data_IF_946052841099
#
_entry.id   IF_946052841099
#
_cell.length_a   1.000
_cell.length_b   1.000
_cell.length_c   1.000
_cell.angle_alpha   90.00
_cell.angle_beta   90.00
_cell.angle_gamma   90.00
#
_symmetry.space_group_name_H-M   'P 1'
#
loop_
_entity.id
_entity.type
_entity.pdbx_description
1 polymer ?
#
# COMPACT_ATOMS: atom_id res chain seq x y z
N UNK A 1 28.60 -27.30 6.94
CA UNK A 1 28.85 -26.66 8.05
C UNK A 1 27.71 -25.20 7.89
N UNK A 2 26.29 -24.79 8.17
CA UNK A 2 25.61 -23.69 8.01
C UNK A 2 26.27 -23.08 9.28
N UNK A 3 26.56 -21.92 8.97
CA UNK A 3 26.88 -20.54 9.81
C UNK A 3 25.78 -20.15 10.20
N UNK A 4 26.28 -20.25 11.79
CA UNK A 4 25.19 -19.62 12.65
C UNK A 4 24.88 -18.15 12.40
N UNK A 5 24.78 -17.45 11.31
CA UNK A 5 24.39 -16.35 11.00
C UNK A 5 23.01 -16.45 9.67
N UNK A 6 22.71 -18.26 9.15
CA UNK A 6 21.85 -18.67 8.54
C UNK A 6 21.05 -19.15 9.09
N UNK A 7 20.97 -19.59 10.50
CA UNK A 7 19.63 -19.79 11.07
C UNK A 7 18.74 -18.59 11.65
N UNK A 8 18.90 -17.85 11.83
CA UNK A 8 17.96 -16.60 12.65
C UNK A 8 17.10 -16.25 11.00
N UNK A 9 17.60 -16.27 9.97
CA UNK A 9 16.92 -15.60 8.29
C UNK A 9 16.11 -16.34 8.47
N UNK A 10 16.61 -17.95 8.32
CA UNK A 10 15.38 -19.38 8.28
C UNK A 10 14.49 -19.22 9.07
N UNK A 11 14.51 -18.59 10.52
CA UNK A 11 13.36 -19.03 11.49
C UNK A 11 12.12 -17.77 11.36
N UNK A 12 13.24 -16.73 10.55
CA UNK A 12 12.31 -15.18 10.14
C UNK A 12 11.44 -15.31 9.00
N UNK A 13 11.78 -16.02 8.29
CA UNK A 13 11.56 -16.45 6.82
C UNK A 13 10.07 -17.67 7.21
N UNK A 14 10.13 -18.14 8.05
CA UNK A 14 9.18 -19.77 8.35
C UNK A 14 8.27 -18.63 9.12
N UNK A 15 8.79 -18.03 10.19
CA UNK A 15 7.48 -16.73 10.76
C UNK A 15 6.52 -16.28 9.74
N UNK A 16 7.32 -15.46 9.02
CA UNK A 16 6.75 -14.76 7.92
C UNK A 16 5.60 -15.59 6.89
N UNK A 17 6.17 -16.98 6.95
CA UNK A 17 5.36 -17.71 5.88
C UNK A 17 3.93 -18.23 6.93
N UNK A 18 3.67 -18.32 8.16
CA UNK A 18 3.23 -18.59 9.05
C UNK A 18 2.07 -17.83 9.04
N UNK A 19 2.66 -16.25 9.32
CA UNK A 19 2.00 -15.45 9.15
C UNK A 19 0.90 -15.13 8.07
N UNK A 20 1.76 -15.23 6.86
CA UNK A 20 0.69 -15.05 5.81
C UNK A 20 -0.51 -16.20 5.33
N UNK A 21 0.09 -17.24 5.89
CA UNK A 21 -1.55 -18.29 6.05
C UNK A 21 -2.22 -18.26 6.93
N UNK A 22 -2.12 -17.05 8.00
CA UNK A 22 -3.15 -17.26 9.18
C UNK A 22 -4.09 -15.63 8.47
N UNK A 23 -3.19 -14.33 8.08
CA UNK A 23 -3.91 -13.48 7.15
C UNK A 23 -5.39 -13.37 6.38
N UNK A 24 -6.08 -12.85 6.62
CA UNK A 24 -7.52 -12.72 6.13
C UNK A 24 -7.48 -11.24 4.97
N UNK A 25 -8.49 -10.83 4.07
CA UNK A 25 -8.72 -9.95 3.50
C UNK A 25 -8.94 -8.58 4.09
N UNK A 26 -9.37 -8.69 5.23
CA UNK A 26 -9.49 -7.55 6.23
C UNK A 26 -7.96 -7.06 6.42
N UNK A 27 -7.40 -7.54 6.76
CA UNK A 27 -5.90 -7.61 7.47
C UNK A 27 -5.30 -6.60 5.88
N UNK A 28 -5.21 -7.04 5.13
CA UNK A 28 -4.61 -6.35 4.07
C UNK A 28 -5.00 -5.52 2.87
N UNK A 29 -6.44 -5.69 2.71
CA UNK A 29 -7.37 -4.58 1.73
C UNK A 29 -7.08 -3.15 1.91
N UNK A 30 -6.80 -2.47 0.88
CA UNK A 30 -7.17 -1.31 0.50
C UNK A 30 -8.47 -0.65 1.66
N UNK A 31 -8.69 -0.18 2.65
CA UNK A 31 -9.64 0.42 3.04
C UNK A 31 -10.79 1.08 2.19
N UNK A 32 -12.37 1.13 2.08
CA UNK A 32 -13.07 1.60 1.39
C UNK A 32 -12.91 3.14 1.53
N UNK A 33 -12.08 3.59 2.66
CA UNK A 33 -12.24 5.51 2.19
C UNK A 33 -10.85 5.80 1.83
N UNK A 34 -10.36 4.59 1.03
CA UNK A 34 -8.96 4.84 0.42
C UNK A 34 -9.06 4.02 -0.94
N UNK A 35 -10.26 3.87 -0.97
CA UNK A 35 -10.64 2.95 -2.53
C UNK A 35 -10.49 4.27 -3.74
N UNK A 36 -9.99 4.43 -4.49
CA UNK A 36 -10.34 5.34 -6.00
C UNK A 36 -11.23 4.21 -6.66
N UNK A 37 -12.51 4.88 -6.56
CA UNK A 37 -13.67 4.34 -7.63
C UNK A 37 -14.73 5.32 -8.71
N UNK A 38 -15.36 4.67 -9.49
CA UNK A 38 -15.96 5.57 -10.39
C UNK A 38 -17.66 5.27 -10.43
N UNK A 39 -18.41 6.18 -10.30
CA UNK A 39 -19.51 6.47 -10.32
C UNK A 39 -20.40 6.24 -12.32
N UNK A 40 -21.04 5.30 -12.21
CA UNK A 40 -21.55 4.53 -13.28
C UNK A 40 -22.08 5.39 -14.09
N UNK A 41 -22.75 6.69 -13.45
CA UNK A 41 -23.00 7.94 -14.81
C UNK A 41 -22.07 9.21 -14.80
N UNK A 42 -21.14 8.63 -14.81
CA UNK A 42 -19.82 9.64 -14.83
C UNK A 42 -19.67 9.75 -16.47
N UNK A 43 -19.54 10.80 -16.96
CA UNK A 43 -19.50 10.87 -18.69
C UNK A 43 -17.86 10.16 -19.19
N UNK A 44 -18.18 10.24 -20.18
CA UNK A 44 -16.43 9.42 -20.39
C UNK A 44 -15.84 10.44 -20.56
N UNK A 45 -15.76 11.62 -20.34
CA UNK A 45 -14.50 12.56 -20.81
C UNK A 45 -14.16 12.62 -19.17
N UNK A 46 -14.88 12.66 -18.30
CA UNK A 46 -14.68 12.49 -17.07
C UNK A 46 -13.54 11.55 -16.84
N UNK A 47 -14.30 10.23 -17.30
CA UNK A 47 -13.43 8.88 -16.78
C UNK A 47 -11.99 8.66 -17.25
N UNK A 48 -11.74 9.38 -18.71
CA UNK A 48 -10.37 9.56 -18.91
C UNK A 48 -9.46 10.74 -18.23
N UNK A 49 -10.44 11.79 -17.89
CA UNK A 49 -9.69 12.46 -16.97
C UNK A 49 -9.26 11.93 -15.67
N UNK A 50 -10.19 11.14 -14.86
CA UNK A 50 -9.98 10.09 -13.60
C UNK A 50 -8.66 9.56 -13.79
N UNK A 51 -8.97 8.36 -15.06
CA UNK A 51 -8.17 7.49 -15.17
C UNK A 51 -6.55 8.17 -15.44
N UNK A 52 -6.38 9.07 -16.13
CA UNK A 52 -5.29 9.42 -16.19
C UNK A 52 -4.63 10.17 -15.12
N UNK A 53 -5.12 10.92 -14.10
CA UNK A 53 -4.86 11.52 -12.70
C UNK A 53 -4.43 10.17 -11.72
N UNK A 54 -5.45 9.16 -11.40
CA UNK A 54 -5.22 7.73 -10.64
C UNK A 54 -3.94 7.25 -11.17
N UNK A 55 -3.91 6.76 -12.40
CA UNK A 55 -3.00 6.20 -12.54
C UNK A 55 -2.83 4.00 -12.70
N UNK A 56 -4.46 4.26 -11.85
CA UNK A 56 -4.63 2.35 -11.40
C UNK A 56 -5.18 1.92 -12.89
N UNK A 57 -4.96 0.91 -12.96
CA UNK A 57 -5.33 -0.66 -14.23
C UNK A 57 -6.24 -1.06 -13.76
N UNK A 58 -6.80 -1.26 -12.81
CA UNK A 58 -8.45 -1.30 -12.52
C UNK A 58 -9.16 -0.51 -11.58
N UNK A 59 -10.39 0.00 -11.74
CA UNK A 59 -11.19 0.64 -10.98
C UNK A 59 -12.31 0.18 -10.80
N UNK A 60 -13.26 0.08 -9.44
CA UNK A 60 -14.34 -0.46 -9.12
C UNK A 60 -15.51 0.63 -9.40
N UNK A 61 -16.56 0.15 -10.09
CA UNK A 61 -17.34 0.98 -10.73
C UNK A 61 -18.96 0.86 -9.87
N UNK A 62 -19.31 2.04 -9.14
CA UNK A 62 -20.79 1.63 -8.31
C UNK A 62 -21.82 2.57 -8.72
N UNK A 63 -22.59 1.78 -8.39
CA UNK A 63 -23.94 3.00 -8.63
C UNK A 63 -25.17 3.35 -7.49
N UNK A 64 -24.87 4.79 -7.28
CA UNK A 64 -25.94 5.37 -6.07
C UNK A 64 -24.81 5.28 -5.10
N UNK A 65 -24.42 4.29 -4.19
CA UNK A 65 -23.85 3.96 -3.64
C UNK A 65 -22.74 3.35 -3.58
N UNK A 66 -21.65 3.30 -2.88
CA UNK A 66 -20.00 2.58 -3.22
C UNK A 66 -20.62 1.20 -2.54
N UNK A 67 -21.18 0.63 -1.67
CA UNK A 67 -21.80 -0.43 -1.07
C UNK A 67 -22.69 -1.58 -2.53
N UNK A 68 -23.04 -0.61 -3.87
CA UNK A 68 -23.50 -0.99 -4.76
C UNK A 68 -22.43 -1.31 -6.09
N UNK A 69 -21.31 -2.59 -5.93
CA UNK A 69 -20.36 -2.27 -6.82
C UNK A 69 -20.86 -3.09 -8.38
N UNK A 70 -21.03 -2.28 -9.28
CA UNK A 70 -21.23 -2.84 -10.46
C UNK A 70 -20.61 -3.79 -11.13
N UNK A 71 -19.10 -3.45 -10.86
CA UNK A 71 -18.16 -4.16 -11.65
C UNK A 71 -16.63 -3.56 -11.54
N UNK A 72 -15.79 -3.81 -12.57
CA UNK A 72 -14.49 -3.33 -12.37
C UNK A 72 -14.32 -3.40 -13.93
N UNK A 73 -14.06 -1.29 -13.72
CA UNK A 73 -13.46 -1.08 -15.08
C UNK A 73 -11.21 -1.54 -15.52
N UNK A 74 -11.51 -2.11 -16.73
CA UNK A 74 -10.31 -2.26 -17.28
C UNK A 74 -9.52 -1.29 -17.79
N UNK A 75 -8.38 -0.29 -17.35
CA UNK A 75 -8.30 0.73 -18.39
C UNK A 75 -7.72 -0.03 -19.84
N UNK A 76 -7.19 -1.26 -20.11
CA UNK A 76 -6.68 -1.73 -21.13
C UNK A 76 -7.49 -1.84 -22.03
N UNK A 77 -8.76 -1.91 -21.74
CA UNK A 77 -10.24 -2.43 -22.09
C UNK A 77 -10.55 -1.13 -22.88
N UNK A 78 -10.46 -0.14 -22.25
CA UNK A 78 -10.63 1.25 -22.57
C UNK A 78 -9.74 1.84 -23.86
N UNK A 79 -8.79 1.60 -23.89
CA UNK A 79 -7.66 1.95 -24.22
C UNK A 79 -8.27 2.56 -25.91
N UNK A 80 -8.39 1.19 -26.60
CA UNK A 80 -9.02 1.56 -28.14
C UNK A 80 -10.23 2.54 -28.44
N UNK A 81 -11.10 2.81 -27.09
CA UNK A 81 -12.02 4.02 -27.45
C UNK A 81 -11.62 5.48 -27.31
N UNK A 82 -10.51 5.31 -27.11
CA UNK A 82 -10.04 7.05 -26.23
C UNK A 82 -10.32 8.52 -26.62
N UNK A 83 -10.69 7.95 -28.24
CA UNK A 83 -10.84 9.24 -29.19
C UNK A 83 -12.31 9.03 -29.53
N UNK A 84 -13.13 8.50 -28.80
CA UNK A 84 -14.68 8.02 -28.64
C UNK A 84 -15.29 9.73 -28.18
N UNK A 85 -15.92 9.86 -28.43
CA UNK A 85 -17.59 11.14 -28.07
C UNK A 85 -17.57 11.39 -26.76
N UNK A 86 -18.10 11.94 -25.87
CA UNK A 86 -18.51 11.54 -24.56
C UNK A 86 -19.71 11.42 -24.27
N UNK A 87 -20.17 11.18 -25.55
CA UNK A 87 -21.30 9.70 -26.02
C UNK A 87 -21.34 8.33 -25.85
N UNK A 88 -20.08 7.88 -25.91
CA UNK A 88 -19.34 6.42 -25.77
C UNK A 88 -20.14 6.24 -24.44
N UNK A 89 -20.71 4.93 -24.86
CA UNK A 89 -21.06 3.94 -23.65
C UNK A 89 -20.03 3.26 -23.08
N UNK A 90 -19.20 3.99 -21.90
CA UNK A 90 -17.83 3.08 -21.40
C UNK A 90 -18.50 1.97 -20.47
N UNK A 91 -20.05 1.96 -19.91
CA UNK A 91 -20.18 1.34 -19.43
C UNK A 91 -20.46 -0.21 -19.80
N UNK A 92 -20.13 -0.52 -20.81
CA UNK A 92 -20.69 -1.54 -21.67
C UNK A 92 -19.63 -2.30 -21.66
N UNK A 93 -17.99 -1.80 -21.01
CA UNK A 93 -16.47 -2.21 -20.53
C UNK A 93 -16.46 -2.91 -19.18
N UNK A 94 -17.65 -2.49 -18.56
CA UNK A 94 -17.06 -2.96 -17.30
C UNK A 94 -17.52 -4.38 -17.45
N UNK A 95 -16.85 -4.90 -16.47
CA UNK A 95 -16.48 -6.04 -16.24
C UNK A 95 -17.00 -6.77 -14.90
N UNK A 96 -17.96 -8.23 -14.84
CA UNK A 96 -17.90 -8.63 -13.05
C UNK A 96 -17.28 -8.18 -12.25
N UNK A 97 -17.38 -7.69 -11.07
CA UNK A 97 -16.99 -7.93 -9.79
C UNK A 97 -16.23 -9.33 -9.51
N UNK A 98 -15.19 -9.39 -8.58
CA UNK A 98 -15.45 -10.53 -7.58
C UNK A 98 -15.41 -10.59 -6.65
N UNK A 99 -16.32 -11.34 -5.72
CA UNK A 99 -15.99 -10.51 -4.18
C UNK A 99 -16.01 -11.81 -3.10
N UNK A 100 -15.54 -11.19 -2.35
CA UNK A 100 -15.22 -11.89 -1.14
C UNK A 100 -15.65 -10.94 0.47
N UNK A 101 -15.61 -12.25 1.80
CA UNK A 101 -15.73 -11.94 2.71
C UNK A 101 -14.83 -11.23 3.33
N UNK A 102 -14.55 -10.22 4.14
CA UNK A 102 -13.43 -9.90 5.08
C UNK A 102 -12.70 -10.96 5.82
N UNK A 103 -13.30 -12.01 6.20
CA UNK A 103 -12.90 -12.87 6.52
C UNK A 103 -12.35 -13.94 5.74
N UNK A 104 -11.70 -13.77 4.04
CA UNK A 104 -11.14 -14.84 3.49
C UNK A 104 -10.03 -14.90 3.70
N UNK A 105 -9.34 -16.08 3.83
CA UNK A 105 -7.94 -16.19 4.03
C UNK A 105 -7.18 -15.79 2.43
N UNK A 106 -6.03 -15.23 2.85
CA UNK A 106 -5.45 -14.52 1.44
C UNK A 106 -4.72 -15.42 0.77
N UNK A 107 -4.21 -16.58 1.02
CA UNK A 107 -3.68 -17.94 0.50
C UNK A 107 -4.68 -18.55 -0.56
N UNK A 108 -5.79 -19.23 0.23
CA UNK A 108 -7.13 -19.81 -0.76
C UNK A 108 -7.31 -18.58 -1.68
N UNK A 109 -7.45 -16.71 -1.38
CA UNK A 109 -7.51 -15.75 -2.24
C UNK A 109 -6.46 -15.96 -3.30
N UNK A 110 -5.29 -15.76 -2.91
CA UNK A 110 -4.58 -16.18 -4.14
C UNK A 110 -4.59 -17.37 -5.40
N UNK A 111 -4.93 -18.68 -4.76
CA UNK A 111 -5.17 -19.64 -5.78
C UNK A 111 -6.00 -19.49 -6.23
N UNK A 112 -7.67 -18.48 -5.59
CA UNK A 112 -8.72 -18.08 -6.47
C UNK A 112 -8.22 -17.45 -8.00
N UNK A 113 -7.41 -16.02 -7.36
CA UNK A 113 -6.59 -15.30 -8.20
C UNK A 113 -5.86 -15.86 -9.53
N UNK A 114 -5.22 -16.72 -9.40
CA UNK A 114 -4.22 -17.44 -10.40
C UNK A 114 -5.52 -18.27 -11.22
N UNK A 115 -6.24 -19.26 -10.76
CA UNK A 115 -7.47 -20.19 -11.16
C UNK A 115 -8.32 -19.37 -12.48
N UNK A 116 -8.79 -18.38 -11.89
CA UNK A 116 -9.83 -17.41 -12.38
C UNK A 116 -9.38 -16.42 -13.38
N UNK A 117 -7.90 -15.79 -13.07
CA UNK A 117 -7.19 -15.27 -13.62
C UNK A 117 -7.82 -13.96 -13.30
N UNK A 118 -8.16 -13.62 -12.23
CA UNK A 118 -8.58 -12.33 -11.53
C UNK A 118 -7.69 -11.83 -10.85
N UNK A 119 -7.63 -10.40 -10.32
CA UNK A 119 -6.28 -9.42 -10.35
C UNK A 119 -6.77 -8.81 -9.09
N UNK A 120 -8.23 -8.18 -8.54
CA UNK A 120 -8.90 -7.66 -7.49
C UNK A 120 -10.26 -8.08 -7.34
N UNK A 121 -10.65 -8.14 -6.14
CA UNK A 121 -11.61 -8.25 -5.52
C UNK A 121 -12.28 -7.37 -4.47
N UNK A 122 -13.43 -7.24 -4.31
CA UNK A 122 -14.09 -6.45 -3.67
C UNK A 122 -14.14 -7.00 -2.22
N UNK A 123 -13.76 -6.44 -1.31
CA UNK A 123 -14.29 -7.00 -0.17
C UNK A 123 -15.25 -6.53 0.35
N UNK A 124 -16.11 -7.60 1.23
CA UNK A 124 -17.53 -7.37 1.93
C UNK A 124 -17.66 -7.16 3.20
N UNK A 125 -18.52 -7.19 3.98
CA UNK A 125 -18.77 -7.59 5.31
C UNK A 125 -19.95 -7.96 5.57
N UNK A 126 -20.26 -8.51 6.77
CA UNK A 126 -21.44 -9.13 6.80
C UNK A 126 -22.89 -9.11 6.96
N UNK A 127 -23.14 -7.86 6.20
CA UNK A 127 -24.44 -7.11 5.79
C UNK A 127 -24.34 -6.65 4.20
N UNK A 128 -23.57 -7.39 3.81
CA UNK A 128 -22.79 -7.04 2.41
C UNK A 128 -22.03 -5.43 1.71
N UNK A 129 -22.12 -4.52 2.61
CA UNK A 129 -21.83 -3.48 2.55
C UNK A 129 -19.96 -3.73 2.09
N UNK A 130 -19.75 -2.80 0.97
CA UNK A 130 -18.09 -2.72 0.63
C UNK A 130 -17.06 -2.36 1.67
N UNK A 131 -16.55 -2.94 1.93
CA UNK A 131 -15.28 -2.87 3.51
C UNK A 131 -14.16 -1.73 2.32
N UNK A 132 -13.93 -2.77 1.59
CA UNK A 132 -12.21 -2.43 0.65
C UNK A 132 -12.21 -3.21 -0.74
N UNK A 133 -10.78 -3.18 -1.36
CA UNK A 133 -10.55 -3.67 -2.56
C UNK A 133 -9.11 -4.43 -2.17
N UNK A 134 -9.21 -5.99 -2.54
CA UNK A 134 -7.93 -6.82 -2.11
C UNK A 134 -7.54 -6.93 -3.65
N UNK A 135 -6.02 -6.62 -4.17
CA UNK A 135 -5.68 -7.19 -5.21
C UNK A 135 -4.53 -7.97 -5.12
N UNK A 136 -4.32 -9.08 -6.34
CA UNK A 136 -3.16 -10.04 -6.40
C UNK A 136 -1.50 -9.50 -5.80
N UNK A 137 -1.59 -7.97 -6.15
CA UNK A 137 -0.35 -7.15 -5.80
C UNK A 137 -0.17 -7.18 -4.17
N UNK A 138 -1.05 -6.99 -3.61
CA UNK A 138 -1.19 -7.00 -2.09
C UNK A 138 -0.79 -8.08 -1.60
N UNK A 139 -1.72 -9.22 -2.16
CA UNK A 139 -1.30 -10.49 -1.17
C UNK A 139 0.19 -10.76 -1.95
N UNK A 140 0.97 -10.80 -2.76
CA UNK A 140 2.06 -11.27 -3.13
C UNK A 140 3.07 -10.20 -2.16
N UNK A 141 2.85 -8.76 -2.14
CA UNK A 141 3.28 -8.04 -1.32
C UNK A 141 3.66 -8.86 0.16
N UNK A 142 2.84 -9.05 1.07
CA UNK A 142 2.32 -10.28 1.81
C UNK A 142 3.52 -11.32 2.26
N UNK A 143 3.53 -12.04 0.77
CA UNK A 143 4.89 -12.90 0.82
C UNK A 143 6.31 -12.52 0.91
N UNK A 144 6.43 -11.75 0.20
CA UNK A 144 7.68 -11.43 -0.70
C UNK A 144 8.30 -10.44 0.45
N UNK A 145 7.75 -9.48 1.21
CA UNK A 145 7.95 -8.11 1.64
C UNK A 145 7.99 -7.20 1.30
N UNK A 146 8.33 -5.75 1.63
CA UNK A 146 8.56 -4.91 0.79
C UNK A 146 9.67 -5.09 -0.32
N UNK A 147 8.74 -5.86 -1.87
CA UNK A 147 10.02 -5.64 -2.88
C UNK A 147 10.63 -4.41 -3.10
N UNK A 148 11.18 -4.26 -2.34
CA UNK A 148 12.63 -2.89 -2.73
C UNK A 148 13.41 -3.06 -4.13
N UNK A 149 12.43 -2.73 -4.90
CA UNK A 149 12.52 -3.12 -6.26
C UNK A 149 13.69 -2.20 -6.53
N UNK A 150 15.26 -2.77 -7.51
CA UNK A 150 16.51 -2.11 -7.61
C UNK A 150 16.04 -0.75 -8.22
N UNK A 151 15.00 -0.22 -8.65
CA UNK A 151 14.20 0.44 -9.84
C UNK A 151 13.26 1.64 -9.07
N UNK A 152 12.90 1.34 -7.51
CA UNK A 152 12.43 1.84 -7.38
C UNK A 152 12.60 3.44 -6.88
N UNK A 153 13.18 4.24 -8.32
CA UNK A 153 13.90 5.63 -8.06
C UNK A 153 12.71 6.83 -7.32
N UNK A 154 11.49 5.98 -7.46
CA UNK A 154 10.00 7.17 -7.05
C UNK A 154 9.68 7.43 -5.54
N UNK A 155 10.17 8.22 -4.98
CA UNK A 155 10.18 8.61 -3.37
C UNK A 155 11.63 8.18 -2.16
N UNK A 156 12.58 8.98 -2.90
CA UNK A 156 13.92 8.61 -1.93
C UNK A 156 13.21 9.38 -0.90
N UNK A 157 12.46 8.52 0.21
CA UNK A 157 12.34 9.49 1.64
C UNK A 157 13.55 9.83 1.96
N UNK A 158 14.68 9.95 1.49
CA UNK A 158 15.92 11.03 2.36
C UNK A 158 16.73 10.80 0.73
N UNK A 159 17.18 12.04 1.05
CA UNK A 159 18.53 12.25 0.23
C UNK A 159 19.62 12.83 0.62
N UNK A 160 20.97 12.24 0.27
CA UNK A 160 22.25 12.43 0.86
C UNK A 160 23.00 13.38 0.15
N UNK A 161 23.37 14.69 1.22
CA UNK A 161 23.99 15.89 0.63
C UNK A 161 25.82 15.55 0.31
N UNK A 162 26.36 16.82 -0.12
CA UNK A 162 27.71 16.53 -0.77
C UNK A 162 28.60 16.36 0.67
N UNK A 163 27.68 17.23 1.45
CA UNK A 163 28.80 17.84 3.15
C UNK A 163 28.71 16.42 3.67
N UNK A 164 28.12 14.83 3.57
CA UNK A 164 27.61 13.94 4.50
C UNK A 164 26.25 13.81 5.25
N UNK A 165 25.73 15.26 5.70
CA UNK A 165 24.51 15.08 5.86
C UNK A 165 23.33 14.65 5.10
N UNK A 166 22.78 13.99 6.05
CA UNK A 166 21.28 13.40 5.52
C UNK A 166 19.60 14.49 5.77
N UNK A 167 18.97 14.38 4.18
CA UNK A 167 17.71 14.76 4.61
C UNK A 167 16.63 13.53 4.27
N UNK A 168 15.89 13.70 5.30
CA UNK A 168 14.44 12.96 5.32
C UNK A 168 12.86 13.18 4.82
N UNK A 169 12.16 12.51 4.56
CA UNK A 169 10.76 12.68 4.95
C UNK A 169 10.94 12.29 6.41
N UNK A 170 10.08 12.98 7.06
CA UNK A 170 9.62 12.98 8.55
C UNK A 170 8.58 11.67 8.98
N UNK A 171 7.93 11.23 7.80
CA UNK A 171 7.25 9.79 7.28
C UNK A 171 7.72 8.32 7.43
N UNK A 172 9.33 8.52 7.32
CA UNK A 172 10.01 7.55 7.45
C UNK A 172 9.83 6.75 8.38
N UNK A 173 9.71 5.38 8.00
CA UNK A 173 9.69 4.50 9.47
C UNK A 173 10.89 4.47 9.95
N UNK A 174 11.25 4.01 11.30
CA UNK A 174 12.14 3.66 12.21
C UNK A 174 13.06 3.05 11.53
N UNK A 175 12.63 1.84 11.23
CA UNK A 175 13.37 0.75 10.60
C UNK A 175 13.63 1.13 9.68
N UNK A 176 13.55 2.02 8.64
CA UNK A 176 14.40 2.05 7.12
C UNK A 176 15.19 3.12 7.99
N UNK A 177 14.70 4.50 8.58
CA UNK A 177 15.85 5.38 8.83
C UNK A 177 17.05 4.59 9.48
N UNK A 178 16.81 4.02 10.58
CA UNK A 178 18.01 3.56 11.65
C UNK A 178 18.81 2.46 10.89
N UNK A 179 18.18 1.74 9.45
CA UNK A 179 19.00 1.31 8.31
C UNK A 179 19.95 1.42 7.62
N UNK A 180 19.43 3.50 6.94
CA UNK A 180 20.19 4.47 6.65
C UNK A 180 21.21 5.10 6.55
N UNK A 181 21.08 5.47 7.88
CA UNK A 181 21.67 5.77 8.84
C UNK A 181 22.87 4.85 9.40
N UNK A 182 22.75 3.33 9.66
CA UNK A 182 23.35 2.60 10.14
C UNK A 182 23.76 2.41 11.48
N UNK A 183 22.62 3.03 12.52
CA UNK A 183 22.96 2.91 13.88
C UNK A 183 21.64 2.06 14.42
N UNK A 184 21.86 1.39 15.57
CA UNK A 184 21.40 0.58 16.02
C UNK A 184 20.23 1.46 17.25
N UNK A 185 19.06 0.92 16.80
CA UNK A 185 17.57 1.16 17.53
C UNK A 185 17.66 1.66 19.47
N UNK A 186 18.59 0.51 19.50
CA UNK A 186 19.10 0.76 21.11
C UNK A 186 19.55 2.09 21.38
N UNK A 187 20.48 2.70 20.74
CA UNK A 187 20.69 4.22 21.06
C UNK A 187 20.59 5.06 21.21
N UNK A 188 18.96 4.59 21.04
CA UNK A 188 17.47 6.03 21.37
C UNK A 188 17.06 5.37 22.37
N UNK A 189 17.26 4.12 23.25
CA UNK A 189 16.53 3.89 23.86
C UNK A 189 15.23 3.31 24.15
N UNK A 190 14.33 3.94 25.03
CA UNK A 190 12.83 3.74 25.19
C UNK A 190 11.80 5.12 24.59
N UNK A 191 12.76 5.94 23.93
CA UNK A 191 12.11 6.98 22.69
C UNK A 191 11.34 6.05 21.33
N UNK A 192 11.82 5.03 21.56
CA UNK A 192 11.42 4.20 20.01
C UNK A 192 10.23 3.04 20.37
N UNK A 193 10.23 3.01 21.76
CA UNK A 193 9.26 1.91 22.11
C UNK A 193 7.57 2.13 21.45
N UNK A 194 7.27 3.41 21.71
CA UNK A 194 5.88 3.68 21.43
C UNK A 194 5.73 4.36 19.88
N UNK A 195 7.03 4.94 19.03
CA UNK A 195 6.36 5.31 17.82
C UNK A 195 7.63 4.65 16.64
N UNK A 196 6.68 4.80 15.50
CA UNK A 196 6.88 3.90 14.35
C UNK A 196 7.91 4.46 13.33
N UNK A 197 7.54 6.01 13.52
CA UNK A 197 8.45 6.93 12.01
C UNK A 197 9.39 8.04 12.64
N UNK A 198 10.07 8.49 11.86
CA UNK A 198 11.07 9.74 12.34
C UNK A 198 10.14 11.01 12.93
N UNK A 199 9.08 11.46 12.39
CA UNK A 199 8.19 12.28 12.94
C UNK A 199 7.72 12.24 14.45
N UNK A 200 7.91 10.86 14.93
CA UNK A 200 7.30 10.92 16.50
C UNK A 200 8.48 10.14 17.10
N UNK A 201 9.61 10.16 16.46
CA UNK A 201 10.67 10.27 17.42
C UNK A 201 11.30 11.72 18.21
N UNK A 202 11.47 12.41 16.54
CA UNK A 202 11.50 13.34 16.78
C UNK A 202 10.54 14.44 18.37
N UNK A 203 9.31 14.39 18.11
CA UNK A 203 8.39 14.54 19.15
C UNK A 203 8.54 14.45 20.44
N UNK A 204 9.37 12.57 21.12
CA UNK A 204 9.46 12.35 21.97
C UNK A 204 10.94 12.84 22.11
N UNK A 205 11.77 13.08 21.37
CA UNK A 205 12.95 14.05 21.79
C UNK A 205 12.24 15.64 22.40
N UNK A 206 12.07 15.77 21.70
CA UNK A 206 11.17 17.09 22.05
C UNK A 206 10.52 17.50 23.22
N UNK A 207 9.15 16.85 23.19
CA UNK A 207 8.15 16.45 24.46
C UNK A 207 7.16 17.92 23.29
N UNK A 208 7.49 18.33 22.19
CA UNK A 208 6.50 18.86 21.26
C UNK A 208 6.61 18.75 20.03
N UNK A 209 6.16 19.60 19.09
CA UNK A 209 6.03 19.87 17.54
C UNK A 209 7.07 20.55 17.25
N UNK A 210 8.10 20.16 16.42
CA UNK A 210 9.45 21.62 16.23
C UNK A 210 8.87 22.16 15.25
N UNK A 211 9.67 23.30 15.54
CA UNK A 211 9.60 24.53 14.91
C UNK A 211 10.54 24.63 12.93
N UNK A 212 9.32 25.10 12.27
CA UNK A 212 10.97 25.02 10.82
C UNK A 212 11.86 25.71 11.62
N UNK A 213 13.33 25.03 11.02
CA UNK A 213 14.33 25.15 11.01
C UNK A 213 15.16 25.06 12.40
N UNK A 214 13.64 24.26 13.50
CA UNK A 214 14.96 24.37 14.58
C UNK A 214 15.74 23.19 14.90
N UNK A 215 16.42 23.10 15.59
CA UNK A 215 17.65 22.39 15.95
C UNK A 215 17.59 21.53 16.85
N UNK A 216 17.54 20.21 16.85
CA UNK A 216 17.45 19.13 18.17
C UNK A 216 18.89 17.86 18.06
N UNK A 217 19.37 18.22 18.86
CA UNK A 217 20.03 17.98 19.37
C UNK A 217 20.06 16.44 20.34
N UNK A 218 20.69 14.89 20.38
CA UNK A 218 20.28 13.94 20.66
C UNK A 218 21.28 13.02 20.58
N UNK A 219 22.39 13.45 21.57
CA UNK A 219 23.65 12.70 22.07
C UNK A 219 24.47 12.75 20.79
N UNK A 220 24.59 12.21 20.02
CA UNK A 220 25.95 12.44 18.78
C UNK A 220 24.90 12.93 17.54
N UNK A 221 23.82 12.88 17.76
CA UNK A 221 23.15 13.20 16.58
C UNK A 221 22.30 15.11 16.75
N UNK A 222 22.44 15.35 15.19
CA UNK A 222 21.64 16.86 14.95
C UNK A 222 20.47 16.44 14.02
N UNK A 223 19.14 16.90 14.42
CA UNK A 223 18.57 16.91 13.49
C UNK A 223 17.67 18.40 12.81
#
# INVERSE_FOLDING_TARGET
ELTSKEIPEEKEMLAEIIKFYNKTADEIMTPRLDMEDLEIKTSFRNVIDFIIKSGYSRIPVYADSEDNIKGILYIKDLLPYIDKPDTFRWQSLIRPAYFVPETKKIDDLLEEFRTNKIHMAIVVDEFGGTSGIVTMEDILEEIVGEISDEYDDDEKQFVRLADGSLIFEAKILLTDFFRVINVDPTEFGKLTEDVETLAGLLLEIKGDFPRRREILDYGKYRF
#
